data_IF_522407947739
#
_entry.id   IF_522407947739
#
_cell.length_a   1.000
_cell.length_b   1.000
_cell.length_c   1.000
_cell.angle_alpha   90.00
_cell.angle_beta   90.00
_cell.angle_gamma   90.00
#
_symmetry.space_group_name_H-M   'P 1'
#
loop_
_entity.id
_entity.type
_entity.pdbx_description
1 polymer ?
#
# COMPACT_ATOMS: atom_id res chain seq x y z
N UNK A 1 19.36 1.01 -0.08
CA UNK A 1 19.78 0.02 -0.23
C UNK A 1 20.05 -1.17 0.78
N UNK A 2 21.25 -0.98 1.72
CA UNK A 2 21.02 -1.82 2.95
C UNK A 2 19.74 -2.61 3.14
N UNK A 3 18.79 -1.97 3.22
CA UNK A 3 17.47 -2.63 3.89
C UNK A 3 16.85 -4.06 3.01
N UNK A 4 17.00 -3.93 1.57
CA UNK A 4 17.06 -4.94 0.34
C UNK A 4 17.98 -5.98 0.58
N UNK A 5 19.50 -5.67 0.59
CA UNK A 5 20.44 -6.42 1.11
C UNK A 5 20.03 -7.11 2.22
N UNK A 6 20.12 -6.89 2.95
CA UNK A 6 19.54 -7.52 4.58
C UNK A 6 18.19 -8.95 4.61
N UNK A 7 17.15 -7.82 4.12
CA UNK A 7 15.87 -8.69 3.47
C UNK A 7 16.52 -9.44 2.40
N UNK A 8 17.28 -9.81 1.44
CA UNK A 8 17.33 -10.91 0.87
C UNK A 8 18.54 -12.27 1.63
N UNK A 9 19.45 -11.75 1.91
CA UNK A 9 20.13 -13.17 3.08
C UNK A 9 19.24 -13.13 3.93
N UNK A 10 18.13 -12.41 4.77
CA UNK A 10 17.39 -13.29 5.72
C UNK A 10 16.10 -14.32 4.43
N UNK A 11 16.07 -14.02 3.82
CA UNK A 11 15.29 -14.45 2.95
C UNK A 11 16.25 -15.69 2.79
N UNK A 12 17.25 -16.02 2.04
CA UNK A 12 18.00 -16.78 1.42
C UNK A 12 18.78 -17.56 2.41
N UNK A 13 18.52 -17.52 4.28
CA UNK A 13 19.01 -17.71 5.02
C UNK A 13 20.63 -17.83 5.11
N UNK A 14 21.22 -17.04 4.58
CA UNK A 14 23.15 -17.33 3.70
C UNK A 14 23.37 -16.19 4.73
N UNK A 15 23.86 -16.66 6.09
CA UNK A 15 24.58 -16.34 6.76
C UNK A 15 26.13 -15.55 6.57
N UNK A 16 26.54 -16.24 5.69
CA UNK A 16 28.41 -15.97 5.25
C UNK A 16 28.24 -15.35 4.25
N UNK A 17 26.94 -14.73 3.33
CA UNK A 17 27.24 -13.93 2.28
C UNK A 17 26.81 -12.63 3.25
N UNK A 18 26.27 -12.50 4.14
CA UNK A 18 25.87 -11.87 4.99
C UNK A 18 27.20 -10.89 5.61
N UNK A 19 27.40 -12.16 6.59
CA UNK A 19 28.93 -11.38 6.89
C UNK A 19 30.04 -11.12 5.99
N UNK A 20 30.29 -11.34 4.88
CA UNK A 20 31.09 -10.87 3.55
C UNK A 20 30.62 -9.30 3.13
N UNK A 21 29.09 -9.18 3.53
CA UNK A 21 28.56 -8.05 2.85
C UNK A 21 28.62 -6.90 3.98
N UNK A 22 28.76 -7.10 5.56
CA UNK A 22 29.48 -6.33 6.48
C UNK A 22 30.62 -6.00 6.55
N UNK A 23 31.40 -7.16 6.18
CA UNK A 23 33.00 -6.63 6.16
C UNK A 23 33.49 -5.89 5.04
N UNK A 24 32.44 -4.91 4.38
CA UNK A 24 32.69 -4.32 3.17
C UNK A 24 33.63 -4.60 1.61
N UNK A 25 33.66 -6.07 1.82
CA UNK A 25 33.70 -6.69 0.67
C UNK A 25 32.94 -6.69 -0.40
N UNK A 26 33.82 -5.72 -1.72
CA UNK A 26 32.89 -5.90 -3.28
C UNK A 26 31.98 -6.84 -3.47
N UNK A 27 30.69 -6.75 -3.09
CA UNK A 27 29.75 -7.53 -3.36
C UNK A 27 28.57 -6.47 -4.24
N UNK A 28 28.36 -7.25 -5.44
CA UNK A 28 27.57 -6.76 -6.40
C UNK A 28 26.27 -7.17 -6.49
N UNK A 29 25.71 -6.15 -5.75
CA UNK A 29 24.48 -6.07 -5.47
C UNK A 29 23.27 -5.60 -6.43
N UNK A 30 23.98 -5.37 -7.27
CA UNK A 30 22.99 -5.15 -8.64
C UNK A 30 22.94 -6.38 -9.26
N UNK A 31 23.56 -6.93 -10.02
CA UNK A 31 23.12 -8.42 -10.56
C UNK A 31 22.63 -9.36 -9.43
N UNK A 32 23.34 -9.57 -8.81
CA UNK A 32 23.35 -10.49 -7.40
C UNK A 32 21.76 -10.54 -6.61
N UNK A 33 21.33 -9.23 -6.60
CA UNK A 33 19.86 -9.62 -5.46
C UNK A 33 18.95 -8.13 -6.41
N UNK A 34 19.04 -7.46 -6.96
CA UNK A 34 18.08 -6.14 -7.77
C UNK A 34 17.90 -7.37 -8.95
N UNK A 35 18.90 -8.29 -9.66
CA UNK A 35 18.01 -8.70 -10.70
C UNK A 35 16.99 -9.95 -10.56
N UNK A 36 16.96 -10.35 -9.04
CA UNK A 36 16.34 -11.15 -8.28
C UNK A 36 15.14 -11.00 -7.94
N UNK A 37 15.14 -9.40 -7.89
CA UNK A 37 13.73 -8.53 -7.11
C UNK A 37 12.60 -8.92 -8.43
N UNK A 38 11.34 -8.95 -8.21
CA UNK A 38 10.49 -8.89 -9.61
C UNK A 38 9.53 -7.70 -8.94
N UNK A 39 10.03 -7.14 -9.59
CA UNK A 39 8.79 -5.66 -9.36
C UNK A 39 7.06 -5.84 -9.62
N UNK A 40 6.79 -5.35 -8.80
CA UNK A 40 5.07 -6.37 -8.56
C UNK A 40 4.99 -5.23 -9.79
N UNK A 41 3.73 -6.16 -10.61
CA UNK A 41 3.19 -5.18 -11.31
C UNK A 41 1.96 -4.71 -10.77
N UNK A 42 1.53 -3.21 -11.21
CA UNK A 42 1.06 -2.35 -10.35
C UNK A 42 -0.03 -1.75 -11.48
N UNK A 43 -0.30 -2.15 -12.80
CA UNK A 43 -1.07 -1.90 -13.92
C UNK A 43 -2.11 -0.93 -12.87
N UNK A 44 -3.23 -1.72 -12.50
CA UNK A 44 -4.26 -0.97 -12.38
C UNK A 44 -4.20 0.01 -11.24
N UNK A 45 -3.05 0.40 -9.97
CA UNK A 45 -3.09 1.19 -9.39
C UNK A 45 -3.13 2.41 -10.03
N UNK A 46 -1.59 2.21 -10.82
CA UNK A 46 -1.44 3.10 -12.35
C UNK A 46 -2.73 3.73 -13.00
N UNK A 47 -3.44 2.81 -13.66
CA UNK A 47 -4.44 3.17 -14.16
C UNK A 47 -5.07 4.33 -13.73
N UNK A 48 -5.77 3.53 -11.61
CA UNK A 48 -6.84 4.36 -11.09
C UNK A 48 -5.98 5.66 -10.72
N UNK A 49 -4.07 5.72 -10.59
CA UNK A 49 -3.96 7.16 -10.17
C UNK A 49 -3.79 8.07 -11.77
N UNK A 50 -4.19 7.96 -12.75
CA UNK A 50 -4.44 8.81 -13.86
C UNK A 50 -5.64 8.95 -13.69
N UNK A 51 -6.76 8.38 -13.70
CA UNK A 51 -8.59 8.99 -13.05
C UNK A 51 -7.97 9.62 -12.30
N UNK A 52 -7.28 9.42 -10.99
CA UNK A 52 -7.22 10.68 -9.49
C UNK A 52 -6.74 11.89 -10.17
N UNK A 53 -5.80 11.80 -10.90
CA UNK A 53 -5.10 13.21 -11.35
C UNK A 53 -6.10 13.90 -12.81
N UNK A 54 -6.83 13.22 -13.61
CA UNK A 54 -7.73 13.92 -14.33
C UNK A 54 -8.93 14.25 -13.38
N UNK A 55 -9.36 14.06 -12.29
CA UNK A 55 -10.06 14.18 -10.88
C UNK A 55 -9.10 15.66 -10.74
N UNK A 56 -8.32 15.53 -10.14
CA UNK A 56 -7.85 16.96 -9.08
C UNK A 56 -7.10 17.65 -10.08
N UNK A 57 -6.59 17.47 -11.36
CA UNK A 57 -6.14 18.42 -12.43
C UNK A 57 -8.03 19.64 -13.08
N UNK A 58 -8.19 20.06 -12.12
CA UNK A 58 -8.91 21.03 -12.35
C UNK A 58 -8.91 21.72 -14.15
N UNK A 59 -9.90 21.39 -14.84
CA UNK A 59 -9.38 22.03 -16.20
C UNK A 59 -9.93 23.24 -15.54
N UNK A 60 -10.11 24.67 -16.41
CA UNK A 60 -10.12 26.12 -16.21
C UNK A 60 -11.85 26.27 -15.57
N UNK A 61 -12.57 24.94 -16.44
CA UNK A 61 -13.91 25.19 -16.12
C UNK A 61 -13.93 24.47 -15.09
N UNK A 62 -13.54 24.61 -13.57
CA UNK A 62 -13.94 24.64 -12.68
C UNK A 62 -15.48 24.23 -12.97
N UNK A 63 -16.13 22.46 -12.58
CA UNK A 63 -17.30 21.63 -13.34
C UNK A 63 -17.85 22.59 -12.12
N UNK A 64 -18.93 24.18 -12.80
CA UNK A 64 -19.87 24.68 -12.22
C UNK A 64 -20.84 23.04 -12.57
N UNK A 65 -21.08 22.62 -11.46
CA UNK A 65 -22.37 21.53 -11.31
C UNK A 65 -23.53 22.43 -11.59
N UNK A 66 -23.55 22.31 -13.12
CA UNK A 66 -25.23 22.79 -13.53
C UNK A 66 -26.01 21.43 -12.62
N UNK A 67 -26.97 21.48 -11.73
CA UNK A 67 -27.81 20.91 -11.09
C UNK A 67 -29.06 20.48 -11.68
N UNK A 68 -28.29 19.50 -13.20
CA UNK A 68 -28.92 18.54 -13.54
C UNK A 68 -28.89 17.40 -13.02
N UNK A 69 -29.83 16.94 -12.36
CA UNK A 69 -29.43 15.81 -11.27
C UNK A 69 -29.36 14.55 -12.00
N UNK A 70 -29.60 14.23 -13.66
CA UNK A 70 -29.70 13.39 -14.43
C UNK A 70 -28.35 13.29 -15.59
N UNK A 71 -27.42 14.67 -15.15
CA UNK A 71 -26.39 14.00 -16.04
C UNK A 71 -25.06 13.87 -15.11
N UNK A 72 -25.40 14.21 -13.88
CA UNK A 72 -24.47 14.21 -12.43
C UNK A 72 -23.97 12.71 -11.90
N UNK A 73 -25.27 11.95 -12.19
CA UNK A 73 -25.14 10.51 -11.24
C UNK A 73 -23.83 9.64 -11.63
N UNK A 74 -23.62 9.45 -12.83
CA UNK A 74 -22.25 8.30 -13.05
C UNK A 74 -20.77 9.29 -12.48
N UNK A 75 -20.79 10.51 -12.60
CA UNK A 75 -19.86 11.50 -12.05
C UNK A 75 -19.66 11.67 -10.66
N UNK A 76 -20.98 11.50 -9.89
CA UNK A 76 -21.11 11.20 -8.36
C UNK A 76 -20.87 10.03 -7.64
N UNK A 77 -21.00 8.87 -8.40
CA UNK A 77 -20.85 7.60 -8.67
C UNK A 77 -19.51 6.93 -8.85
N UNK A 78 -18.62 7.60 -9.86
CA UNK A 78 -17.62 7.65 -9.85
C UNK A 78 -16.56 8.36 -8.98
N UNK A 79 -17.02 9.56 -8.36
CA UNK A 79 -15.92 10.20 -7.34
C UNK A 79 -16.40 9.89 -5.91
N UNK A 80 -17.48 9.08 -5.88
CA UNK A 80 -17.84 8.64 -4.53
C UNK A 80 -16.71 6.99 -4.49
N UNK A 81 -16.86 6.17 -5.94
CA UNK A 81 -16.04 5.01 -5.73
C UNK A 81 -14.29 5.65 -5.42
N UNK A 82 -14.38 6.30 -6.18
CA UNK A 82 -12.36 6.93 -6.23
C UNK A 82 -12.40 7.30 -4.71
N UNK A 83 -13.05 7.89 -3.28
CA UNK A 83 -13.04 8.17 -2.29
C UNK A 83 -13.22 7.38 -1.47
N UNK A 84 -14.13 6.24 -1.55
CA UNK A 84 -13.66 4.93 -0.89
C UNK A 84 -12.77 3.96 -0.93
N UNK A 85 -12.02 4.01 -2.47
CA UNK A 85 -10.78 3.25 -2.52
C UNK A 85 -9.60 4.14 -1.96
N UNK A 86 -9.69 5.19 -2.41
CA UNK A 86 -8.49 5.81 -1.39
C UNK A 86 -8.80 5.89 0.54
N UNK A 87 -9.90 5.82 0.71
CA UNK A 87 -10.10 5.49 2.40
C UNK A 87 -9.64 4.01 2.56
N UNK A 88 -9.97 2.83 2.13
CA UNK A 88 -9.53 1.88 2.14
C UNK A 88 -8.19 2.03 1.84
N UNK A 89 -7.38 2.16 0.79
CA UNK A 89 -5.88 2.49 1.06
C UNK A 89 -5.63 2.86 1.85
N UNK A 90 -6.07 3.96 3.03
CA UNK A 90 -5.57 4.84 3.85
C UNK A 90 -5.17 3.55 5.15
N UNK A 91 -6.81 2.92 5.03
CA UNK A 91 -6.97 1.92 6.11
C UNK A 91 -5.74 0.71 5.99
N UNK A 92 -5.24 0.15 4.98
CA UNK A 92 -4.42 -0.51 4.91
C UNK A 92 -2.90 0.35 5.24
N UNK A 93 -2.60 1.37 5.25
CA UNK A 93 -1.50 2.01 5.19
C UNK A 93 -1.50 2.06 6.75
N UNK A 94 -2.38 2.24 7.42
CA UNK A 94 -2.59 2.18 9.32
C UNK A 94 -2.73 0.97 9.83
N UNK A 95 -3.07 0.18 8.98
CA UNK A 95 -2.94 -1.57 9.26
C UNK A 95 -1.47 -1.66 9.39
N UNK A 96 -1.13 -1.41 8.18
CA UNK A 96 0.76 -1.45 8.12
C UNK A 96 1.51 -1.22 9.13
N UNK A 97 1.23 0.46 9.30
CA UNK A 97 1.92 1.43 10.79
C UNK A 97 1.85 0.12 11.91
N UNK A 98 0.38 -0.37 12.43
CA UNK A 98 0.37 -0.91 13.13
C UNK A 98 1.26 -2.42 13.19
N UNK A 99 1.42 -2.96 12.32
CA UNK A 99 2.07 -3.92 11.97
C UNK A 99 3.36 -4.19 12.34
N UNK A 100 3.99 -2.85 12.65
CA UNK A 100 5.43 -3.11 12.83
C UNK A 100 6.02 -3.20 14.28
N UNK A 101 6.86 -4.13 14.04
CA UNK A 101 7.49 -4.26 14.99
C UNK A 101 8.08 -3.64 16.52
N UNK A 102 8.51 -2.55 15.73
CA UNK A 102 9.37 -1.35 16.64
C UNK A 102 8.21 -0.59 17.00
N UNK A 103 7.17 -0.20 16.67
CA UNK A 103 6.27 0.63 17.01
C UNK A 103 5.51 0.02 18.09
N UNK A 104 5.34 -1.34 17.79
CA UNK A 104 4.47 -2.22 18.94
C UNK A 104 5.67 -2.57 19.98
N UNK A 105 6.61 -2.34 19.90
CA UNK A 105 7.74 -2.35 21.51
C UNK A 105 7.40 -1.32 22.13
N UNK A 106 7.21 -0.06 21.58
CA UNK A 106 6.88 1.23 21.95
C UNK A 106 5.53 1.35 22.88
N UNK A 107 4.68 0.72 21.57
CA UNK A 107 3.46 0.81 22.70
C UNK A 107 2.81 0.08 23.66
N UNK A 108 3.72 -1.06 23.85
CA UNK A 108 3.57 -1.96 24.85
C UNK A 108 4.46 -1.55 26.31
N UNK A 109 5.01 -0.61 26.17
CA UNK A 109 5.44 0.30 27.52
C UNK A 109 4.31 1.35 27.72
N UNK A 110 3.38 1.41 27.57
CA UNK A 110 1.94 2.15 27.82
C UNK A 110 0.63 0.91 27.55
N UNK A 111 0.19 0.35 28.81
CA UNK A 111 -0.87 -0.29 28.65
C UNK A 111 -2.40 0.49 28.36
N UNK A 112 -2.03 1.42 28.44
CA UNK A 112 -3.70 2.09 27.75
C UNK A 112 -3.45 2.24 26.38
N UNK A 113 -2.18 2.93 25.71
CA UNK A 113 -2.15 2.90 24.46
C UNK A 113 -1.92 1.53 23.67
N UNK A 114 -1.12 0.81 24.36
CA UNK A 114 -1.87 -0.84 23.54
C UNK A 114 -3.04 -1.17 23.58
N UNK A 115 -3.88 -1.34 24.72
CA UNK A 115 -5.58 -1.35 24.50
C UNK A 115 -6.41 -0.60 23.16
N UNK A 116 -5.70 0.56 23.22
CA UNK A 116 -6.20 1.83 21.84
C UNK A 116 -6.23 1.32 21.04
N UNK A 117 -4.92 0.86 20.55
CA UNK A 117 -3.96 0.20 19.31
C UNK A 117 -5.14 -0.98 19.01
N UNK A 118 -5.06 -2.10 19.66
CA UNK A 118 -6.19 -3.46 19.47
C UNK A 118 -7.04 -2.78 19.06
N UNK A 119 -7.70 -1.81 19.42
CA UNK A 119 -9.78 -1.68 19.28
C UNK A 119 -8.98 -0.83 18.01
N UNK A 120 -8.86 -0.25 17.44
CA UNK A 120 -8.36 0.39 16.13
C UNK A 120 -7.69 -0.19 15.18
N UNK A 121 -7.16 -1.16 15.76
CA UNK A 121 -6.58 -2.29 14.60
C UNK A 121 -7.85 -2.97 14.27
N UNK A 122 -8.54 -3.33 15.02
CA UNK A 122 -9.86 -4.46 14.86
C UNK A 122 -10.92 -3.67 14.12
N UNK A 123 -11.22 -2.65 14.13
CA UNK A 123 -11.91 -1.81 13.92
C UNK A 123 -11.60 -1.41 12.23
N UNK A 124 -10.04 -1.24 12.13
CA UNK A 124 -9.58 -0.81 10.63
C UNK A 124 -10.08 -2.03 10.13
N UNK A 125 -9.63 -3.33 10.49
CA UNK A 125 -9.60 -5.02 9.73
C UNK A 125 -11.63 -4.88 8.96
N UNK A 126 -12.00 -4.49 10.08
CA UNK A 126 -13.64 -4.77 10.08
C UNK A 126 -14.28 -3.95 8.58
N UNK A 127 -13.55 -2.53 8.99
CA UNK A 127 -14.03 -1.50 7.87
C UNK A 127 -13.50 -1.71 6.65
N UNK A 128 -12.00 -2.47 6.38
CA UNK A 128 -11.74 -3.00 5.27
C UNK A 128 -12.13 -4.09 4.41
N UNK A 129 -13.04 -4.85 5.30
CA UNK A 129 -13.77 -6.29 5.04
C UNK A 129 -14.83 -5.50 4.43
N UNK A 130 -15.24 -4.84 4.94
CA UNK A 130 -16.84 -4.04 4.64
C UNK A 130 -16.84 -3.14 3.59
N UNK A 131 -15.65 -2.42 3.46
CA UNK A 131 -15.53 -1.63 2.27
C UNK A 131 -15.29 -2.26 1.03
N UNK A 132 -14.45 -3.26 1.06
CA UNK A 132 -14.00 -4.09 -0.07
C UNK A 132 -15.15 -5.11 -0.60
N UNK A 133 -15.82 -5.48 -0.30
CA UNK A 133 -17.56 -6.02 -0.08
C UNK A 133 -18.07 -5.37 -1.42
N UNK A 134 -17.91 -4.04 -1.10
CA UNK A 134 -18.62 -2.74 -1.93
C UNK A 134 -17.94 -2.67 -3.24
N UNK A 135 -16.50 -3.18 -3.23
CA UNK A 135 -15.92 -2.90 -5.20
C UNK A 135 -16.21 -4.01 -5.90
N UNK A 136 -16.16 -3.10 -6.99
CA UNK A 136 -16.26 -4.12 -8.28
C UNK A 136 -14.46 -5.13 -8.42
N UNK A 137 -14.51 -5.96 -9.28
CA UNK A 137 -13.24 -6.82 -9.36
C UNK A 137 -12.33 -5.83 -9.75
N UNK A 138 -12.12 -4.75 -10.20
CA UNK A 138 -11.60 -3.97 -10.58
C UNK A 138 -10.82 -2.85 -9.84
N UNK A 139 -12.13 -2.46 -8.64
CA UNK A 139 -11.64 -2.15 -7.53
C UNK A 139 -10.68 -2.96 -6.41
N UNK A 140 -11.25 -4.15 -6.35
CA UNK A 140 -10.20 -4.76 -5.66
C UNK A 140 -9.08 -5.29 -6.04
N UNK A 141 -8.45 -5.14 -7.61
CA UNK A 141 -7.15 -5.47 -8.24
C UNK A 141 -6.55 -3.80 -7.95
N UNK A 142 -6.83 -2.86 -7.64
CA UNK A 142 -6.44 -2.03 -7.49
C UNK A 142 -5.97 -1.84 -6.03
N UNK A 143 -6.53 -2.04 -4.71
CA UNK A 143 -5.95 -2.73 -3.89
C UNK A 143 -5.04 -3.58 -3.77
N UNK A 144 -5.69 -4.92 -4.86
CA UNK A 144 -4.40 -6.00 -4.48
C UNK A 144 -3.05 -5.22 -4.92
N UNK A 145 -2.89 -4.70 -6.15
CA UNK A 145 -1.76 -3.72 -6.27
C UNK A 145 -1.23 -3.11 -5.67
N UNK A 146 -1.79 -1.93 -4.73
CA UNK A 146 -1.90 -1.42 -3.91
C UNK A 146 -1.14 -1.92 -2.86
N UNK A 147 -1.74 -2.96 -2.43
CA UNK A 147 -0.64 -4.28 -1.28
C UNK A 147 0.45 -4.91 -1.48
N UNK A 148 0.76 -5.00 -2.49
CA UNK A 148 1.75 -5.20 -3.38
C UNK A 148 2.97 -4.90 -2.76
N UNK A 149 3.81 -5.63 -2.41
CA UNK A 149 5.57 -5.73 -2.21
C UNK A 149 6.58 -6.22 -3.04
N UNK A 150 7.85 -5.59 -3.59
CA UNK A 150 8.60 -6.09 -3.65
C UNK A 150 9.28 -7.89 -3.10
N UNK A 151 9.03 -8.85 -4.28
CA UNK A 151 9.64 -10.46 -3.97
C UNK A 151 10.45 -10.52 -4.70
N UNK A 152 11.36 -11.43 -4.16
CA UNK A 152 12.78 -11.94 -4.61
C UNK A 152 11.88 -12.90 -5.82
N UNK A 153 12.37 -13.05 -6.97
CA UNK A 153 12.03 -14.35 -7.67
C UNK A 153 12.91 -15.87 -7.05
N UNK A 154 11.68 -16.23 -6.98
CA UNK A 154 11.94 -18.13 -6.52
C UNK A 154 13.37 -18.56 -7.51
#
# INVERSE_FOLDING_TARGET
MYLVIGKYFYKQQNEIWAEKWLEDRKYEVYDKILRLLKIPDKKHLCDFWKVLCSLAHATPSSQQISLDGQFNEIDIELSYNVVLILLCCKHVLVNYFYSNRKLMRLIKLSPEVAKEMVDLRQKSAAWIKETTSLFSEDGIKVLKDYKRYWVFKK
#
